data_IF_069515769620
#
_entry.id   IF_069515769620
#
_cell.length_a   1.000
_cell.length_b   1.000
_cell.length_c   1.000
_cell.angle_alpha   90.00
_cell.angle_beta   90.00
_cell.angle_gamma   90.00
#
_symmetry.space_group_name_H-M   'P 1'
#
loop_
_entity.id
_entity.type
_entity.pdbx_description
1 polymer ?
#
# COMPACT_ATOMS: atom_id res chain seq x y z
N UNK A 1 2.39 61.82 30.77
CA UNK A 1 1.04 60.62 31.27
C UNK A 1 0.44 60.00 30.38
N UNK A 2 0.65 58.88 31.48
CA UNK A 2 0.16 57.63 30.69
C UNK A 2 -1.13 57.17 30.95
N UNK A 3 -2.38 57.28 30.21
CA UNK A 3 -3.61 57.60 30.30
C UNK A 3 -3.83 55.78 30.71
N UNK A 4 -4.78 55.62 31.92
CA UNK A 4 -5.02 54.36 32.49
C UNK A 4 -5.19 53.68 31.82
N UNK A 5 -5.51 52.70 31.40
CA UNK A 5 -5.66 51.51 30.48
C UNK A 5 -7.48 51.19 30.53
N UNK A 6 -8.26 51.83 29.11
CA UNK A 6 -9.55 52.15 29.42
C UNK A 6 -9.74 50.41 29.23
N UNK A 7 -10.62 49.95 30.26
CA UNK A 7 -11.34 48.60 30.41
C UNK A 7 -12.06 48.07 29.31
N UNK A 8 -12.99 49.30 28.26
CA UNK A 8 -13.70 49.32 27.38
C UNK A 8 -12.95 48.48 26.12
N UNK A 9 -11.26 48.84 26.35
CA UNK A 9 -10.39 48.56 24.99
C UNK A 9 -10.32 46.83 25.18
N UNK A 10 -10.03 46.45 26.71
CA UNK A 10 -9.76 44.96 26.72
C UNK A 10 -11.08 44.00 26.25
N UNK A 11 -12.54 44.79 26.79
CA UNK A 11 -13.43 43.89 26.67
C UNK A 11 -13.75 43.89 25.13
N UNK A 12 -13.54 44.92 24.02
CA UNK A 12 -14.28 45.19 23.37
C UNK A 12 -13.17 43.73 22.07
N UNK A 13 -12.05 43.66 22.75
CA UNK A 13 -10.66 42.84 22.25
C UNK A 13 -11.23 41.05 22.55
N UNK A 14 -11.73 41.16 23.71
CA UNK A 14 -12.52 40.09 23.66
C UNK A 14 -13.62 39.53 22.95
N UNK A 15 -14.45 40.59 22.91
CA UNK A 15 -15.29 40.47 21.99
C UNK A 15 -15.46 40.13 20.58
N UNK A 16 -14.14 40.56 20.01
CA UNK A 16 -13.87 40.64 18.56
C UNK A 16 -13.09 39.25 18.10
N UNK A 17 -12.23 38.61 19.40
CA UNK A 17 -11.48 37.53 19.43
C UNK A 17 -12.45 36.49 19.12
N UNK A 18 -13.54 36.54 19.93
CA UNK A 18 -14.82 35.82 19.85
C UNK A 18 -15.26 35.52 18.38
N UNK A 19 -15.21 36.89 17.61
CA UNK A 19 -15.32 36.75 16.06
C UNK A 19 -16.94 37.38 15.65
N UNK A 20 -16.74 37.93 16.66
CA UNK A 20 -18.24 39.18 16.56
C UNK A 20 -18.07 40.91 15.66
N UNK A 21 -18.86 41.04 15.29
CA UNK A 21 -18.36 41.74 14.11
C UNK A 21 -18.61 43.38 14.90
N UNK A 22 -17.30 44.52 14.22
CA UNK A 22 -17.54 45.93 14.99
C UNK A 22 -18.21 46.58 15.07
N UNK A 23 -19.35 46.42 14.21
CA UNK A 23 -20.62 46.60 14.37
C UNK A 23 -21.50 46.50 15.65
N UNK A 24 -21.73 45.46 15.74
CA UNK A 24 -22.57 44.63 17.06
C UNK A 24 -21.90 44.80 18.10
N UNK A 25 -19.76 44.95 18.41
CA UNK A 25 -19.51 45.44 19.17
C UNK A 25 -19.63 46.71 19.89
N UNK A 26 -19.87 47.74 18.44
CA UNK A 26 -20.03 49.13 18.59
C UNK A 26 -21.39 49.56 19.28
N UNK A 27 -22.38 48.66 18.98
CA UNK A 27 -23.84 49.02 19.87
C UNK A 27 -23.40 48.17 20.76
N UNK A 28 -22.91 46.79 21.31
CA UNK A 28 -22.95 46.17 22.88
C UNK A 28 -22.35 47.17 24.12
N UNK A 29 -21.37 48.22 23.49
CA UNK A 29 -20.05 49.06 24.35
C UNK A 29 -20.74 50.57 24.15
N UNK A 30 -21.79 50.75 23.41
CA UNK A 30 -21.89 52.38 23.62
C UNK A 30 -20.51 52.93 22.78
N UNK A 31 -19.93 52.48 21.53
CA UNK A 31 -18.70 53.14 21.24
C UNK A 31 -18.57 53.06 19.75
N UNK A 32 -18.56 54.30 18.98
CA UNK A 32 -18.93 54.54 17.81
C UNK A 32 -17.53 53.90 16.82
N UNK A 33 -18.09 52.65 15.93
CA UNK A 33 -17.39 52.04 14.98
C UNK A 33 -16.25 52.72 14.56
N UNK A 34 -15.81 53.74 14.12
CA UNK A 34 -14.75 54.51 14.02
C UNK A 34 -13.97 54.45 15.43
N UNK A 35 -13.94 54.43 16.41
CA UNK A 35 -13.20 54.29 17.88
C UNK A 35 -12.81 52.89 17.70
N UNK A 36 -13.55 51.66 17.37
CA UNK A 36 -13.39 50.25 17.41
C UNK A 36 -12.41 50.55 16.47
N UNK A 37 -12.65 50.55 15.24
CA UNK A 37 -11.61 50.68 14.22
C UNK A 37 -10.20 50.99 13.99
N UNK A 38 -10.18 52.26 14.99
CA UNK A 38 -8.79 52.83 15.56
C UNK A 38 -8.38 51.92 16.54
N UNK A 39 -8.98 51.16 17.41
CA UNK A 39 -8.55 50.79 18.79
C UNK A 39 -7.77 49.29 17.79
N UNK A 40 -8.59 48.80 16.73
CA UNK A 40 -7.90 47.31 15.95
C UNK A 40 -6.85 47.60 15.31
N UNK A 41 -6.38 48.63 14.71
CA UNK A 41 -5.08 49.31 13.96
C UNK A 41 -3.99 49.81 15.35
N UNK A 42 -4.52 50.48 16.04
CA UNK A 42 -3.31 50.57 17.21
C UNK A 42 -2.99 49.87 18.31
N UNK A 43 -4.25 48.66 18.33
CA UNK A 43 -3.51 47.68 19.40
C UNK A 43 -3.15 46.07 18.60
N UNK A 44 -3.20 46.63 16.79
CA UNK A 44 -2.95 45.19 16.32
C UNK A 44 -3.65 43.95 16.25
N UNK A 45 -5.22 43.96 16.74
CA UNK A 45 -5.71 43.27 17.04
C UNK A 45 -5.71 42.04 15.74
N UNK A 46 -5.56 42.74 14.47
CA UNK A 46 -5.26 41.43 13.13
C UNK A 46 -3.94 40.76 13.71
N UNK A 47 -3.05 40.57 13.90
CA UNK A 47 -2.35 39.68 14.52
C UNK A 47 -2.03 38.77 15.57
N UNK A 48 -3.04 38.82 16.03
CA UNK A 48 -3.47 37.83 17.60
C UNK A 48 -4.21 36.97 17.13
N UNK A 49 -5.51 37.10 16.34
CA UNK A 49 -6.56 36.55 15.87
C UNK A 49 -6.40 35.31 14.76
N UNK A 50 -6.18 34.46 14.60
CA UNK A 50 -6.55 33.40 13.67
C UNK A 50 -7.65 33.26 12.84
N UNK A 51 -7.56 33.90 11.41
CA UNK A 51 -9.12 34.36 11.13
C UNK A 51 -9.70 33.35 10.60
N UNK A 52 -10.82 33.28 11.04
CA UNK A 52 -12.19 32.73 10.37
C UNK A 52 -12.00 32.84 9.17
N UNK A 53 -12.79 32.20 7.99
CA UNK A 53 -12.84 31.54 6.49
C UNK A 53 -14.15 32.90 7.00
N UNK A 54 -14.55 33.79 6.42
CA UNK A 54 -15.25 34.61 6.01
C UNK A 54 -16.29 34.53 5.12
N UNK A 55 -17.23 33.37 5.08
CA UNK A 55 -18.15 33.38 4.04
C UNK A 55 -19.06 34.43 3.50
N UNK A 56 -18.95 34.88 2.12
CA UNK A 56 -19.96 36.38 2.45
C UNK A 56 -20.92 35.61 1.38
N UNK A 57 -22.21 35.65 2.58
CA UNK A 57 -23.59 35.79 1.91
C UNK A 57 -23.95 36.72 2.82
N UNK A 58 -24.79 37.92 2.12
CA UNK A 58 -25.50 38.91 2.42
C UNK A 58 -24.88 40.32 1.92
N UNK A 59 -24.42 40.72 1.44
CA UNK A 59 -25.33 42.05 0.50
C UNK A 59 -25.30 41.87 -1.53
N UNK A 60 -26.51 41.54 -1.18
CA UNK A 60 -27.76 41.49 -2.46
C UNK A 60 -28.47 42.73 -2.62
N UNK A 61 -27.62 43.99 -3.51
CA UNK A 61 -28.71 44.26 -3.82
C UNK A 61 -27.46 45.85 -4.92
N UNK A 62 -27.95 44.85 -6.89
CA UNK A 62 -27.68 46.30 -7.52
C UNK A 62 -26.08 45.94 -7.93
N UNK A 63 -25.93 45.07 -8.85
CA UNK A 63 -25.38 45.64 -9.88
C UNK A 63 -25.47 44.62 -11.46
N UNK A 64 -26.48 44.56 -12.33
CA UNK A 64 -26.53 43.43 -13.20
C UNK A 64 -25.87 42.93 -14.18
N UNK A 65 -25.10 42.28 -14.51
CA UNK A 65 -24.40 41.93 -15.55
C UNK A 65 -23.98 40.77 -15.06
N UNK A 66 -24.07 39.49 -17.03
CA UNK A 66 -24.30 38.44 -17.21
C UNK A 66 -22.47 38.20 -17.09
N UNK A 67 -21.77 38.82 -16.36
CA UNK A 67 -20.30 38.02 -16.53
C UNK A 67 -19.67 37.49 -15.06
N UNK A 68 -20.88 37.89 -14.42
CA UNK A 68 -20.28 37.36 -12.56
C UNK A 68 -20.49 35.74 -12.39
N UNK A 69 -21.39 35.11 -13.23
CA UNK A 69 -21.68 33.40 -13.08
C UNK A 69 -20.40 32.65 -13.22
N UNK A 70 -19.41 32.83 -13.97
CA UNK A 70 -18.09 32.30 -14.82
C UNK A 70 -17.17 32.28 -13.31
N UNK A 71 -17.09 33.77 -12.28
CA UNK A 71 -16.28 33.93 -11.14
C UNK A 71 -16.72 33.34 -9.96
N UNK A 72 -18.32 33.59 -9.82
CA UNK A 72 -18.72 33.29 -8.37
C UNK A 72 -18.79 30.93 -8.33
N UNK A 73 -18.70 30.38 -9.37
CA UNK A 73 -18.34 28.77 -9.75
C UNK A 73 -16.96 28.62 -9.62
N UNK A 74 -16.08 29.35 -10.14
CA UNK A 74 -14.73 28.92 -9.96
C UNK A 74 -14.42 29.38 -8.24
N UNK A 75 -14.98 30.41 -7.70
CA UNK A 75 -14.44 30.30 -6.53
C UNK A 75 -14.99 29.16 -5.23
N UNK A 76 -16.06 29.46 -6.15
CA UNK A 76 -16.61 27.68 -4.72
C UNK A 76 -15.66 26.66 -5.37
N UNK A 77 -14.99 26.32 -6.25
CA UNK A 77 -14.23 25.42 -7.07
C UNK A 77 -12.89 25.35 -6.09
N UNK A 78 -12.50 27.06 -5.66
CA UNK A 78 -11.25 27.25 -5.20
C UNK A 78 -10.97 26.58 -3.91
N UNK A 79 -12.12 27.30 -2.99
CA UNK A 79 -12.30 26.32 -1.71
C UNK A 79 -12.01 25.26 -1.26
N UNK A 80 -12.89 24.25 -2.70
CA UNK A 80 -13.48 22.90 -2.40
C UNK A 80 -11.96 21.95 -2.71
N UNK A 81 -11.12 22.57 -3.65
CA UNK A 81 -9.70 22.23 -3.91
C UNK A 81 -8.94 22.43 -3.55
N UNK A 82 -8.59 23.12 -2.53
CA UNK A 82 -7.62 23.41 -1.49
C UNK A 82 -7.76 22.78 0.02
N UNK A 83 -9.10 22.61 0.06
CA UNK A 83 -9.13 21.87 1.18
C UNK A 83 -9.04 19.96 0.79
N UNK A 84 -9.40 19.75 -0.28
CA UNK A 84 -8.93 18.27 -0.99
C UNK A 84 -7.64 18.30 -0.64
N UNK A 85 -7.02 19.40 -1.42
CA UNK A 85 -5.48 19.23 -1.44
C UNK A 85 -4.85 19.64 -0.29
N UNK A 86 -5.33 20.39 0.50
CA UNK A 86 -4.70 19.99 1.97
C UNK A 86 -4.82 18.68 2.60
N UNK A 87 -6.48 17.94 2.10
CA UNK A 87 -6.15 16.52 3.28
C UNK A 87 -5.19 15.15 2.51
N UNK A 88 -4.95 15.61 1.34
CA UNK A 88 -4.43 14.65 0.68
C UNK A 88 -2.77 14.91 1.11
N UNK A 89 -2.72 16.00 1.02
CA UNK A 89 -1.01 16.56 1.60
C UNK A 89 -1.02 16.25 2.98
N UNK A 90 -1.91 15.99 4.05
CA UNK A 90 -1.54 15.62 5.45
C UNK A 90 -0.98 14.41 5.61
N UNK A 91 -1.15 13.74 4.68
CA UNK A 91 -0.63 12.44 4.91
C UNK A 91 1.19 12.02 4.19
N UNK A 92 0.99 12.65 2.88
CA UNK A 92 2.25 12.98 2.50
C UNK A 92 3.44 14.40 2.97
N UNK A 93 3.17 14.98 3.80
CA UNK A 93 3.94 16.29 4.24
C UNK A 93 4.40 15.90 5.85
N UNK A 94 3.72 14.52 5.84
CA UNK A 94 4.68 14.35 7.37
C UNK A 94 5.95 13.65 7.32
N UNK A 95 6.46 13.31 5.85
CA UNK A 95 7.63 13.12 5.78
C UNK A 95 8.74 14.00 4.94
N UNK A 96 8.00 15.40 5.04
CA UNK A 96 8.80 15.90 3.89
C UNK A 96 8.71 17.49 4.84
N UNK A 97 9.31 16.93 6.41
CA UNK A 97 10.00 18.48 7.06
C UNK A 97 10.91 19.38 7.25
N UNK A 98 11.75 18.82 6.29
CA UNK A 98 13.19 19.15 5.96
C UNK A 98 13.79 20.45 4.69
N UNK A 99 12.56 21.16 4.20
CA UNK A 99 13.09 22.11 3.11
C UNK A 99 12.33 23.80 3.69
N UNK A 100 12.80 23.99 4.51
CA UNK A 100 12.65 25.74 5.28
C UNK A 100 13.04 26.47 3.86
N UNK A 101 13.50 26.12 2.80
CA UNK A 101 13.45 27.47 1.83
C UNK A 101 13.03 27.28 0.82
N UNK A 102 11.72 26.38 0.13
CA UNK A 102 10.48 26.82 -0.28
C UNK A 102 9.66 27.03 0.23
N UNK A 103 8.74 27.92 -0.37
CA UNK A 103 7.14 28.54 -0.24
C UNK A 103 6.50 27.45 -0.37
N UNK A 104 4.95 27.27 0.42
CA UNK A 104 4.11 26.24 0.72
C UNK A 104 3.11 26.30 -0.17
N UNK A 105 3.87 27.31 -1.43
CA UNK A 105 2.65 26.96 -2.74
C UNK A 105 3.77 26.31 -3.60
N UNK A 106 4.83 26.61 -3.77
CA UNK A 106 5.95 26.12 -4.50
C UNK A 106 5.83 24.44 -4.21
N UNK A 107 6.52 24.06 -2.76
CA UNK A 107 5.75 22.78 -2.09
C UNK A 107 4.67 21.96 -3.07
N UNK A 108 3.43 23.00 -3.01
CA UNK A 108 2.37 22.56 -3.33
C UNK A 108 1.96 22.01 -4.86
N UNK A 109 3.45 22.90 -5.29
CA UNK A 109 3.02 22.66 -6.95
C UNK A 109 4.45 21.43 -6.93
N UNK A 110 5.23 20.96 -6.65
CA UNK A 110 6.07 20.17 -6.61
C UNK A 110 5.43 18.46 -6.32
N UNK A 111 4.51 18.37 -5.21
CA UNK A 111 3.80 17.55 -4.80
C UNK A 111 2.74 16.88 -6.15
N UNK A 112 1.96 18.00 -6.49
CA UNK A 112 0.89 18.23 -7.63
C UNK A 112 1.52 17.45 -8.99
N UNK A 113 2.81 18.13 -9.23
CA UNK A 113 3.81 17.91 -10.24
C UNK A 113 4.27 16.41 -10.62
N UNK A 114 5.03 15.77 -9.09
CA UNK A 114 4.81 14.58 -9.11
C UNK A 114 3.82 13.50 -9.16
N UNK A 115 2.66 14.34 -8.97
CA UNK A 115 1.29 13.33 -9.38
C UNK A 115 1.15 12.95 -10.90
N UNK A 116 0.90 14.19 -11.62
CA UNK A 116 0.42 14.18 -13.17
C UNK A 116 1.68 14.56 -13.73
N UNK A 117 3.16 14.50 -13.44
CA UNK A 117 3.82 14.92 -14.50
C UNK A 117 3.56 16.05 -15.78
N UNK A 118 2.85 17.24 -15.68
CA UNK A 118 2.19 18.08 -16.22
C UNK A 118 2.53 19.49 -15.27
N UNK A 119 3.53 20.53 -16.07
CA UNK A 119 4.14 21.46 -14.90
C UNK A 119 3.05 22.37 -15.69
N UNK A 120 2.03 22.82 -16.55
CA UNK A 120 1.11 23.85 -16.51
C UNK A 120 -0.49 23.26 -16.17
N UNK A 121 -0.59 21.93 -15.95
CA UNK A 121 -2.09 21.48 -14.79
C UNK A 121 -1.81 21.68 -13.67
N UNK A 122 0.08 21.16 -12.96
CA UNK A 122 0.16 21.67 -11.60
C UNK A 122 0.24 23.25 -11.27
N UNK A 123 0.51 23.96 -11.95
CA UNK A 123 0.66 25.17 -11.64
C UNK A 123 -0.69 25.75 -11.95
N UNK A 124 -1.63 25.55 -13.06
CA UNK A 124 -3.05 26.14 -12.99
C UNK A 124 -3.76 25.68 -11.43
N UNK A 125 -2.85 24.46 -10.86
CA UNK A 125 -4.02 24.09 -9.68
C UNK A 125 -3.94 24.70 -8.42
N UNK A 126 -2.60 25.01 -8.39
CA UNK A 126 -1.58 25.98 -7.46
C UNK A 126 -2.19 27.32 -7.55
N UNK A 127 -2.28 27.59 -8.45
CA UNK A 127 -2.18 29.56 -8.43
C UNK A 127 -3.23 29.92 -9.23
N UNK A 128 -4.03 29.24 -10.02
CA UNK A 128 -5.32 29.25 -10.22
C UNK A 128 -5.04 30.69 -11.07
N UNK A 129 -4.31 30.57 -12.37
CA UNK A 129 -3.96 31.97 -13.18
C UNK A 129 -4.22 30.88 -14.74
N UNK A 130 -4.46 31.59 -15.60
CA UNK A 130 -4.95 31.81 -17.20
C UNK A 130 -3.65 30.52 -17.54
N UNK A 131 -4.17 29.58 -18.17
CA UNK A 131 -3.21 28.89 -18.87
C UNK A 131 -1.92 28.84 -19.60
N UNK A 132 -2.19 30.43 -20.77
CA UNK A 132 -0.86 31.28 -21.36
C UNK A 132 0.21 31.37 -19.98
N UNK A 133 -0.80 31.90 -19.12
CA UNK A 133 0.94 32.38 -17.77
C UNK A 133 1.19 30.71 -17.01
N UNK A 134 0.15 30.04 -16.83
CA UNK A 134 0.38 28.74 -16.43
C UNK A 134 1.61 28.04 -17.18
N UNK A 135 1.65 28.21 -18.56
CA UNK A 135 2.56 27.37 -19.26
C UNK A 135 3.65 27.78 -19.11
N UNK A 136 4.34 28.86 -19.50
CA UNK A 136 5.18 29.61 -19.14
C UNK A 136 6.13 29.71 -18.05
N UNK A 137 4.93 30.14 -16.64
CA UNK A 137 5.72 29.77 -15.21
C UNK A 137 5.80 28.56 -14.38
N UNK A 138 5.11 27.84 -15.18
CA UNK A 138 5.43 26.36 -14.56
C UNK A 138 6.38 25.98 -15.12
N UNK A 139 6.85 25.66 -16.91
CA UNK A 139 7.76 25.46 -16.89
C UNK A 139 9.54 26.51 -16.32
N UNK A 140 9.17 27.98 -16.38
CA UNK A 140 10.45 28.12 -15.39
C UNK A 140 10.26 28.14 -14.50
N UNK A 141 9.36 27.42 -13.52
CA UNK A 141 9.14 26.79 -11.56
C UNK A 141 10.69 25.46 -11.87
N UNK A 142 10.38 25.03 -12.76
CA UNK A 142 11.45 23.68 -12.85
C UNK A 142 12.43 24.20 -13.03
N UNK A 143 12.93 25.22 -13.55
CA UNK A 143 14.90 25.28 -13.78
C UNK A 143 14.85 25.82 -12.30
N UNK A 144 14.69 26.30 -11.31
CA UNK A 144 15.01 26.37 -9.81
C UNK A 144 15.37 25.35 -9.64
N UNK A 145 16.83 24.89 -9.23
CA UNK A 145 17.54 23.81 -8.64
C UNK A 145 16.49 23.35 -7.18
N UNK A 146 16.60 24.25 -6.60
CA UNK A 146 15.76 23.97 -5.38
C UNK A 146 14.39 23.11 -5.42
N UNK A 147 13.62 23.49 -6.55
CA UNK A 147 12.09 22.95 -6.88
C UNK A 147 12.77 21.61 -7.79
N UNK A 148 13.35 21.42 -8.27
CA UNK A 148 14.29 20.19 -9.12
C UNK A 148 14.59 19.31 -8.14
N UNK A 149 15.17 19.63 -7.01
CA UNK A 149 15.81 18.81 -6.37
C UNK A 149 14.81 18.45 -5.70
N UNK A 150 13.84 19.27 -4.94
CA UNK A 150 12.79 18.65 -3.80
C UNK A 150 11.37 17.70 -5.17
N UNK A 151 11.59 17.90 -6.24
CA UNK A 151 11.15 16.96 -7.28
C UNK A 151 11.53 15.91 -7.20
N UNK A 152 13.06 15.77 -7.76
CA UNK A 152 13.67 14.21 -7.78
C UNK A 152 13.63 13.30 -6.21
N UNK A 153 13.87 14.11 -4.79
CA UNK A 153 13.73 13.35 -4.06
C UNK A 153 12.43 12.83 -3.80
N UNK A 154 11.09 13.64 -3.83
CA UNK A 154 9.81 13.30 -4.19
C UNK A 154 9.59 11.81 -4.90
N UNK A 155 10.22 11.76 -5.78
CA UNK A 155 10.78 10.91 -7.01
C UNK A 155 10.68 9.66 -6.64
N UNK A 156 12.15 10.18 -6.14
CA UNK A 156 13.12 8.81 -4.91
C UNK A 156 12.37 8.08 -4.24
N UNK A 157 11.33 8.86 -3.61
CA UNK A 157 10.26 8.80 -2.28
C UNK A 157 9.69 7.70 -2.81
N UNK A 158 9.12 7.96 -4.17
CA UNK A 158 8.02 7.11 -4.49
C UNK A 158 8.52 5.82 -5.24
N UNK A 159 9.53 6.07 -6.13
CA UNK A 159 10.18 5.06 -6.60
C UNK A 159 10.71 4.26 -5.39
N UNK A 160 11.46 4.62 -4.39
CA UNK A 160 11.94 3.48 -3.58
C UNK A 160 10.40 2.74 -2.85
N UNK A 161 9.39 3.52 -2.97
CA UNK A 161 7.99 2.70 -2.16
C UNK A 161 7.49 1.91 -3.04
N UNK A 162 7.74 2.31 -4.17
CA UNK A 162 7.10 0.91 -5.46
C UNK A 162 8.31 0.00 -5.30
N UNK A 163 9.61 0.38 -5.23
CA UNK A 163 10.58 -0.75 -5.12
C UNK A 163 10.24 -2.09 -4.22
N UNK A 164 10.25 -1.16 -3.01
CA UNK A 164 9.80 -1.66 -1.46
C UNK A 164 8.37 -2.23 -1.49
N UNK A 165 7.68 -2.13 -2.38
CA UNK A 165 6.21 -3.17 -2.57
C UNK A 165 6.76 -4.14 -3.31
N UNK A 166 7.27 -4.42 -4.57
CA UNK A 166 7.43 -5.10 -5.79
C UNK A 166 8.61 -6.22 -4.80
N UNK A 167 9.62 -5.65 -3.72
CA UNK A 167 10.34 -6.65 -3.29
C UNK A 167 9.70 -7.21 -1.98
N UNK A 168 8.62 -6.97 -1.50
CA UNK A 168 7.70 -7.68 -0.78
C UNK A 168 7.17 -8.12 -1.56
N UNK A 169 6.21 -8.18 -2.72
CA UNK A 169 6.04 -8.88 -3.83
C UNK A 169 6.76 -10.16 -4.54
N UNK A 170 8.24 -9.75 -4.07
CA UNK A 170 8.68 -11.07 -4.87
C UNK A 170 8.85 -11.98 -3.48
N UNK A 171 9.08 -11.74 -2.44
CA UNK A 171 9.18 -12.66 -1.68
C UNK A 171 8.07 -14.04 -1.35
N UNK A 172 7.14 -12.63 -1.48
CA UNK A 172 5.38 -13.64 -1.84
C UNK A 172 5.69 -14.63 -2.75
N UNK A 173 5.93 -13.90 -4.13
CA UNK A 173 5.93 -15.08 -5.15
C UNK A 173 6.98 -16.42 -5.08
N UNK A 174 7.86 -16.32 -4.18
CA UNK A 174 8.93 -16.93 -3.75
C UNK A 174 8.37 -17.74 -3.10
N UNK A 175 7.65 -17.67 -1.90
CA UNK A 175 7.17 -18.53 -0.79
C UNK A 175 6.08 -19.21 -1.64
N UNK A 176 5.12 -18.48 -3.19
CA UNK A 176 4.31 -19.44 -3.51
C UNK A 176 4.40 -20.33 -4.21
N UNK A 177 6.28 -20.11 -4.72
CA UNK A 177 6.40 -21.43 -5.49
C UNK A 177 7.41 -22.47 -4.78
N UNK A 178 7.96 -21.96 -3.79
CA UNK A 178 8.68 -23.15 -3.32
C UNK A 178 8.44 -24.23 -3.42
N UNK A 179 9.09 -25.56 -3.60
CA UNK A 179 9.00 -26.83 -3.65
C UNK A 179 9.96 -27.11 -2.57
N UNK A 180 9.28 -28.27 -1.71
CA UNK A 180 9.92 -28.59 -0.23
C UNK A 180 10.90 -30.00 -0.65
N UNK A 181 10.93 -29.95 -2.10
CA UNK A 181 11.69 -31.31 -2.81
C UNK A 181 13.03 -30.48 -2.85
N UNK A 182 13.06 -29.19 -3.49
CA UNK A 182 14.45 -28.51 -3.63
C UNK A 182 15.33 -28.46 -2.34
N UNK A 183 14.60 -28.49 -1.02
CA UNK A 183 15.44 -28.42 0.11
C UNK A 183 15.99 -29.95 0.46
N UNK A 184 15.47 -30.73 0.37
CA UNK A 184 15.21 -32.01 1.37
C UNK A 184 15.16 -32.77 0.24
N UNK A 185 16.69 -33.83 0.46
CA UNK A 185 16.05 -35.30 -0.08
C UNK A 185 16.05 -36.30 0.46
N UNK A 186 15.07 -36.73 0.76
CA UNK A 186 14.42 -38.41 1.32
C UNK A 186 14.24 -39.24 -0.02
N UNK A 187 14.79 -40.66 1.26
CA UNK A 187 14.27 -41.84 0.19
C UNK A 187 14.54 -43.23 1.52
N UNK A 188 15.08 -44.22 0.62
CA UNK A 188 15.70 -45.37 1.25
C UNK A 188 16.80 -45.59 1.20
N UNK A 189 17.51 -45.63 2.42
CA UNK A 189 18.83 -46.97 2.34
C UNK A 189 19.03 -47.94 3.09
N UNK A 190 19.60 -48.86 2.81
CA UNK A 190 19.75 -50.29 3.39
C UNK A 190 21.02 -49.86 4.43
N UNK A 191 20.74 -50.35 5.74
CA UNK A 191 21.70 -50.53 6.90
C UNK A 191 21.76 -51.67 7.58
N UNK A 192 22.83 -51.87 7.58
CA UNK A 192 23.31 -53.26 8.05
C UNK A 192 23.09 -53.37 9.59
N UNK A 193 22.29 -54.45 9.59
CA UNK A 193 21.67 -54.68 11.37
C UNK A 193 22.88 -54.89 12.05
N UNK A 194 22.73 -54.13 13.42
CA UNK A 194 24.49 -53.84 14.42
C UNK A 194 23.34 -54.95 15.42
N UNK A 195 24.23 -55.53 16.29
CA UNK A 195 24.00 -56.37 17.46
C UNK A 195 24.06 -55.08 18.74
N UNK A 196 23.65 -55.09 19.82
CA UNK A 196 23.75 -54.82 21.03
C UNK A 196 25.55 -53.61 21.26
N UNK A 197 26.27 -54.79 20.58
CA UNK A 197 27.95 -54.71 20.76
C UNK A 197 28.51 -53.54 19.67
N UNK A 198 27.56 -52.82 18.86
CA UNK A 198 27.86 -52.39 17.45
C UNK A 198 28.66 -52.86 16.62
N UNK A 199 28.66 -54.77 15.74
CA UNK A 199 28.91 -55.46 15.28
C UNK A 199 28.09 -55.63 14.19
N UNK A 200 28.23 -55.56 13.02
CA UNK A 200 27.57 -56.03 11.83
C UNK A 200 26.54 -57.34 12.10
N UNK A 201 25.58 -57.98 11.60
CA UNK A 201 24.75 -58.73 11.81
C UNK A 201 25.15 -59.63 10.38
N UNK A 202 24.90 -60.67 10.28
CA UNK A 202 25.34 -61.74 8.75
C UNK A 202 25.00 -62.79 9.41
N UNK A 203 23.50 -62.83 8.25
CA UNK A 203 22.95 -64.28 8.35
C UNK A 203 23.46 -65.62 8.08
N UNK A 204 22.92 -67.02 8.27
CA UNK A 204 23.36 -68.26 8.55
C UNK A 204 24.51 -68.83 6.77
N UNK A 205 24.44 -67.76 6.45
CA UNK A 205 25.30 -67.65 5.12
C UNK A 205 26.14 -66.96 4.86
N UNK A 206 26.45 -66.39 5.67
CA UNK A 206 27.54 -65.05 5.87
C UNK A 206 27.61 -64.12 5.43
N UNK A 207 26.29 -63.64 4.72
CA UNK A 207 25.79 -62.31 4.07
C UNK A 207 25.03 -61.17 5.03
N UNK A 208 25.77 -60.14 4.94
CA UNK A 208 24.91 -58.87 5.59
C UNK A 208 23.99 -58.85 5.56
N UNK A 209 23.09 -58.68 6.81
CA UNK A 209 21.60 -58.55 7.54
C UNK A 209 21.59 -57.32 6.57
N UNK A 210 20.80 -56.76 6.73
CA UNK A 210 20.21 -55.07 5.96
C UNK A 210 19.08 -54.73 6.31
N UNK A 211 18.82 -53.61 6.80
CA UNK A 211 17.56 -53.52 6.98
C UNK A 211 17.25 -52.20 5.95
N UNK A 212 16.27 -51.64 5.57
CA UNK A 212 15.54 -50.69 5.06
C UNK A 212 15.46 -49.75 6.06
N UNK A 213 15.98 -48.65 6.13
CA UNK A 213 15.66 -47.02 6.81
C UNK A 213 15.70 -46.31 5.78
N UNK A 214 14.57 -45.45 6.22
CA UNK A 214 14.33 -44.19 5.83
C UNK A 214 15.38 -42.97 5.55
N UNK A 215 15.78 -42.46 5.51
CA UNK A 215 16.89 -41.62 5.31
C UNK A 215 15.85 -39.99 4.84
N UNK A 216 16.16 -38.93 5.67
CA UNK A 216 15.91 -37.14 5.11
C UNK A 216 17.34 -36.86 5.68
N UNK A 217 17.79 -36.07 4.29
CA UNK A 217 19.09 -34.88 4.65
C UNK A 217 18.79 -34.13 3.67
N UNK A 218 19.19 -32.39 4.47
CA UNK A 218 19.22 -31.33 4.08
C UNK A 218 20.33 -31.14 3.06
N UNK A 219 19.96 -30.09 1.87
CA UNK A 219 20.67 -29.75 0.81
C UNK A 219 21.63 -28.41 1.37
N UNK A 220 22.37 -28.64 0.70
CA UNK A 220 23.82 -27.33 1.09
C UNK A 220 22.75 -26.06 1.04
N UNK A 221 23.27 -25.33 1.93
CA UNK A 221 22.58 -24.00 2.12
C UNK A 221 23.11 -23.33 1.09
N UNK A 222 24.64 -23.00 0.74
CA UNK A 222 25.01 -22.48 -0.59
C UNK A 222 24.55 -22.49 -2.03
N UNK A 223 23.35 -23.49 -2.03
CA UNK A 223 22.62 -23.70 -3.19
C UNK A 223 21.67 -23.23 -3.22
N UNK A 224 20.72 -23.07 -2.18
CA UNK A 224 19.28 -22.75 -1.73
C UNK A 224 19.13 -21.40 -1.56
N UNK A 225 18.06 -21.01 -1.30
CA UNK A 225 17.61 -19.85 -0.94
C UNK A 225 16.75 -20.19 0.38
N UNK A 226 17.58 -20.29 1.37
CA UNK A 226 17.35 -20.51 3.42
C UNK A 226 16.37 -19.30 3.70
N UNK A 227 16.34 -18.36 2.67
CA UNK A 227 15.09 -17.09 3.14
C UNK A 227 13.61 -17.90 3.24
N UNK A 228 12.87 -18.92 2.80
CA UNK A 228 12.16 -19.51 2.53
C UNK A 228 12.15 -20.22 3.70
N UNK A 229 12.74 -20.67 4.21
CA UNK A 229 12.88 -21.84 5.20
C UNK A 229 11.63 -21.07 6.84
N UNK A 230 11.12 -22.15 7.55
CA UNK A 230 10.12 -21.04 8.29
C UNK A 230 10.92 -21.77 10.14
N UNK A 231 10.95 -23.40 9.59
CA UNK A 231 11.78 -23.77 10.82
C UNK A 231 12.48 -24.88 10.24
N UNK A 232 14.09 -25.20 11.10
CA UNK A 232 14.90 -26.27 10.84
C UNK A 232 15.03 -26.40 12.23
N UNK A 233 14.57 -27.82 12.56
CA UNK A 233 14.73 -28.70 13.98
C UNK A 233 15.59 -30.04 14.30
N UNK A 234 16.67 -30.70 14.73
CA UNK A 234 17.26 -31.23 14.82
C UNK A 234 16.81 -31.83 16.49
N UNK A 235 16.28 -33.36 16.32
CA UNK A 235 15.84 -34.03 17.78
C UNK A 235 16.79 -35.35 17.44
N UNK A 236 16.98 -35.93 18.57
CA UNK A 236 17.18 -37.26 18.52
C UNK A 236 16.43 -38.30 17.38
N UNK A 237 15.40 -37.94 17.28
CA UNK A 237 14.57 -39.23 16.20
C UNK A 237 14.60 -38.46 14.48
N UNK A 238 15.03 -37.54 14.71
CA UNK A 238 15.55 -37.28 13.13
C UNK A 238 15.21 -35.11 12.60
N UNK A 239 15.67 -34.98 12.01
CA UNK A 239 15.29 -33.41 11.38
C UNK A 239 13.80 -33.27 11.06
N UNK A 240 13.27 -31.97 11.32
CA UNK A 240 11.89 -31.37 11.03
C UNK A 240 12.42 -30.06 10.53
N UNK A 241 11.24 -29.67 9.31
CA UNK A 241 11.67 -29.02 8.42
C UNK A 241 10.45 -28.42 7.50
N UNK A 242 10.20 -27.16 7.79
CA UNK A 242 9.16 -26.14 7.20
C UNK A 242 9.48 -25.33 6.71
N UNK A 243 8.76 -25.07 5.42
CA UNK A 243 8.74 -23.77 4.75
C UNK A 243 7.37 -22.55 5.00
N UNK A 244 8.10 -21.47 4.36
CA UNK A 244 6.68 -20.58 5.20
C UNK A 244 5.32 -21.12 4.64
N UNK A 245 4.29 -20.61 5.15
CA UNK A 245 2.71 -21.15 4.68
C UNK A 245 2.42 -20.30 3.34
N UNK A 246 2.46 -21.65 1.80
CA UNK A 246 2.02 -21.41 0.54
C UNK A 246 0.70 -20.52 0.23
N UNK A 247 -0.44 -20.98 1.35
CA UNK A 247 -1.64 -20.45 0.94
C UNK A 247 -2.03 -19.01 1.66
N UNK A 248 -0.96 -18.88 2.71
CA UNK A 248 -1.09 -17.13 2.95
C UNK A 248 -0.70 -16.60 1.89
N UNK A 249 0.36 -16.83 1.24
CA UNK A 249 1.63 -16.26 0.34
C UNK A 249 0.67 -15.89 -1.34
N UNK A 250 -0.48 -17.00 -1.26
CA UNK A 250 -0.95 -16.58 -2.57
C UNK A 250 -2.34 -15.84 -1.76
N UNK A 251 -2.89 -16.10 -1.01
CA UNK A 251 -4.13 -15.35 -0.79
C UNK A 251 -3.42 -13.69 -0.28
N UNK A 252 -2.67 -13.32 0.08
CA UNK A 252 -1.66 -12.02 0.15
C UNK A 252 -1.30 -11.66 -1.52
N UNK A 253 -0.74 -12.41 -2.01
CA UNK A 253 -1.05 -12.46 -3.84
C UNK A 253 -1.83 -11.95 -4.68
N UNK A 254 -3.46 -12.64 -4.19
CA UNK A 254 -4.48 -12.18 -5.49
C UNK A 254 -5.01 -11.30 -4.74
N UNK A 255 -5.00 -10.66 -3.68
CA UNK A 255 -5.79 -9.30 -3.04
C UNK A 255 -4.94 -8.31 -3.57
N UNK A 256 -3.58 -8.62 -4.35
CA UNK A 256 -2.42 -7.57 -5.07
C UNK A 256 -2.33 -7.87 -6.09
N UNK A 257 -3.05 -8.39 -6.65
CA UNK A 257 -3.17 -8.99 -8.09
C UNK A 257 -2.72 -7.57 -9.34
N UNK A 258 -3.29 -6.62 -8.72
CA UNK A 258 -3.55 -5.35 -9.75
C UNK A 258 -1.95 -4.87 -9.75
N UNK A 259 -0.79 -5.50 -8.90
CA UNK A 259 0.20 -4.88 -8.93
C UNK A 259 1.32 -5.55 -9.61
N UNK A 260 0.84 -7.39 -9.97
CA UNK A 260 1.82 -8.33 -10.49
C UNK A 260 1.10 -8.40 -12.07
N UNK A 261 2.37 -8.47 -12.78
CA UNK A 261 2.78 -9.09 -13.99
C UNK A 261 1.60 -10.00 -15.06
N UNK A 262 1.50 -10.19 -15.75
CA UNK A 262 0.24 -10.70 -16.02
C UNK A 262 0.40 -12.70 -16.29
N UNK A 263 1.71 -12.62 -17.21
CA UNK A 263 2.59 -13.81 -16.59
C UNK A 263 2.18 -14.26 -15.39
N UNK A 264 2.52 -13.97 -13.90
CA UNK A 264 2.97 -14.44 -12.63
C UNK A 264 1.26 -14.67 -12.88
N UNK A 265 0.23 -13.64 -13.03
CA UNK A 265 -1.48 -14.01 -12.43
C UNK A 265 -1.81 -15.42 -13.42
N UNK A 266 -1.56 -16.09 -14.23
CA UNK A 266 -1.45 -17.11 -15.31
C UNK A 266 -0.88 -18.48 -14.21
N UNK A 267 0.21 -17.98 -13.97
CA UNK A 267 1.13 -18.74 -12.62
C UNK A 267 0.12 -19.38 -11.74
N UNK A 268 -0.13 -18.60 -11.23
CA UNK A 268 -0.93 -18.38 -9.81
C UNK A 268 -2.11 -18.72 -9.71
N UNK A 269 -3.30 -18.30 -10.94
CA UNK A 269 -4.19 -19.00 -10.69
C UNK A 269 -3.84 -20.82 -11.43
N UNK A 270 -2.80 -21.26 -12.28
CA UNK A 270 -2.67 -22.73 -12.54
C UNK A 270 -2.20 -23.46 -10.55
N UNK A 271 -1.41 -22.18 -9.76
CA UNK A 271 -1.49 -22.83 -8.91
C UNK A 271 -2.38 -23.28 -7.91
N UNK A 272 -2.57 -22.13 -7.62
CA UNK A 272 -4.31 -22.06 -6.58
C UNK A 272 -5.29 -23.31 -7.03
N UNK A 273 -5.76 -23.55 -8.42
CA UNK A 273 -6.40 -24.81 -9.40
C UNK A 273 -5.54 -26.07 -8.22
N UNK A 274 -4.66 -26.24 -8.88
CA UNK A 274 -3.35 -27.33 -8.20
C UNK A 274 -3.64 -27.94 -7.05
N UNK A 275 -3.61 -26.52 -5.85
CA UNK A 275 -3.71 -26.63 -4.63
C UNK A 275 -5.43 -26.62 -4.11
N UNK A 276 -6.43 -26.50 -4.61
CA UNK A 276 -7.99 -26.69 -4.56
C UNK A 276 -7.92 -28.38 -4.80
N UNK A 277 -7.37 -28.70 -5.87
CA UNK A 277 -7.35 -30.41 -6.36
C UNK A 277 -6.81 -31.16 -5.30
N UNK A 278 -5.96 -30.78 -4.88
CA UNK A 278 -5.40 -31.78 -3.41
C UNK A 278 -5.90 -31.15 -2.23
N UNK A 279 -6.17 -30.15 -1.90
CA UNK A 279 -7.45 -30.17 -0.80
C UNK A 279 -8.41 -30.84 -1.14
N UNK A 280 -8.72 -31.08 -2.07
CA UNK A 280 -10.53 -31.74 -2.63
C UNK A 280 -10.14 -33.33 -2.28
N UNK A 281 -8.78 -33.75 -3.03
CA UNK A 281 -8.32 -34.92 -2.54
C UNK A 281 -8.02 -35.53 -1.17
N UNK A 282 -7.45 -34.58 -0.95
CA UNK A 282 -7.37 -34.67 0.90
C UNK A 282 -8.97 -35.17 1.36
N UNK A 283 -9.50 -34.31 1.44
CA UNK A 283 -11.28 -34.38 1.72
C UNK A 283 -11.69 -35.49 1.39
N UNK A 284 -11.65 -36.07 0.00
CA UNK A 284 -11.95 -37.66 -0.30
C UNK A 284 -11.34 -38.52 -0.34
N UNK A 285 -10.14 -38.69 0.33
CA UNK A 285 -9.46 -39.55 1.21
C UNK A 285 -9.57 -39.52 2.45
N UNK A 286 -9.98 -38.27 3.20
CA UNK A 286 -10.56 -38.43 4.83
C UNK A 286 -11.90 -38.75 4.78
N UNK A 287 -12.50 -38.33 3.75
CA UNK A 287 -14.58 -39.05 3.49
C UNK A 287 -14.58 -40.65 3.04
N UNK A 288 -13.44 -41.32 2.68
CA UNK A 288 -12.92 -42.25 2.23
C UNK A 288 -12.81 -43.30 3.52
N UNK A 289 -11.91 -42.87 4.50
CA UNK A 289 -11.58 -43.55 5.25
C UNK A 289 -12.19 -44.11 6.44
N UNK A 290 -13.72 -44.77 5.81
CA UNK A 290 -14.45 -45.33 6.62
C UNK A 290 -14.86 -46.81 6.15
N UNK A 291 -14.98 -46.58 4.38
CA UNK A 291 -15.13 -47.83 3.60
C UNK A 291 -14.15 -48.03 3.02
N UNK A 292 -13.46 -49.57 3.32
CA UNK A 292 -12.89 -50.49 2.29
C UNK A 292 -13.92 -51.10 1.46
N UNK A 293 -14.75 -49.94 0.46
CA UNK A 293 -15.46 -51.05 -0.56
C UNK A 293 -14.50 -50.85 -1.91
N UNK A 294 -13.73 -51.80 -2.00
CA UNK A 294 -13.29 -52.42 -3.44
C UNK A 294 -14.51 -51.94 -4.44
N UNK A 295 -14.16 -51.02 -5.14
CA UNK A 295 -14.57 -50.01 -6.25
C UNK A 295 -14.35 -51.70 -7.34
N UNK A 296 -15.73 -52.71 -7.47
CA UNK A 296 -15.46 -53.75 -8.47
C UNK A 296 -15.36 -52.42 -9.80
N UNK A 297 -14.14 -52.62 -10.61
CA UNK A 297 -14.13 -52.17 -11.92
C UNK A 297 -15.56 -52.55 -12.77
N UNK A 298 -16.39 -51.75 -12.88
CA UNK A 298 -17.82 -51.87 -13.59
C UNK A 298 -17.77 -52.16 -14.86
N UNK A 299 -16.18 -52.27 -15.63
CA UNK A 299 -16.01 -52.33 -16.70
C UNK A 299 -16.62 -50.97 -17.63
N UNK A 300 -16.71 -49.82 -17.23
CA UNK A 300 -16.52 -48.71 -17.73
C UNK A 300 -15.92 -47.92 -18.57
N UNK A 301 -14.67 -48.17 -17.97
CA UNK A 301 -13.07 -47.38 -18.90
C UNK A 301 -12.90 -48.22 -19.87
N UNK A 302 -13.32 -49.96 -20.07
CA UNK A 302 -13.14 -50.38 -21.35
C UNK A 302 -14.24 -50.32 -22.08
N UNK A 303 -15.28 -50.35 -21.62
CA UNK A 303 -16.18 -49.82 -22.41
C UNK A 303 -15.88 -48.44 -23.07
N UNK A 304 -15.16 -47.45 -22.54
CA UNK A 304 -14.70 -46.05 -23.14
C UNK A 304 -13.65 -46.54 -24.21
N UNK A 305 -12.91 -47.23 -23.49
CA UNK A 305 -11.61 -47.67 -24.84
C UNK A 305 -12.06 -48.41 -26.07
N UNK A 306 -12.92 -49.14 -25.70
CA UNK A 306 -13.68 -50.11 -26.52
C UNK A 306 -14.38 -48.81 -28.07
N UNK A 307 -15.21 -48.16 -27.71
CA UNK A 307 -15.41 -47.15 -27.92
C UNK A 307 -14.88 -46.01 -28.86
N UNK A 308 -13.72 -45.91 -28.13
CA UNK A 308 -12.78 -45.11 -29.04
C UNK A 308 -11.46 -45.78 -29.96
N UNK A 309 -12.04 -47.31 -29.91
CA UNK A 309 -11.11 -48.12 -30.86
C UNK A 309 -12.25 -47.79 -31.93
N UNK A 310 -13.72 -48.30 -32.08
CA UNK A 310 -14.70 -48.54 -33.07
C UNK A 310 -14.56 -47.14 -33.73
N UNK A 311 -14.52 -45.57 -33.02
CA UNK A 311 -14.51 -44.69 -33.52
C UNK A 311 -13.42 -43.68 -34.29
N UNK A 312 -12.34 -45.07 -34.37
CA UNK A 312 -10.73 -44.05 -35.47
C UNK A 312 -10.64 -45.34 -36.15
N UNK A 313 -11.90 -46.33 -36.48
CA UNK A 313 -11.05 -47.48 -37.74
C UNK A 313 -12.32 -47.00 -39.06
N UNK A 314 -12.57 -46.04 -38.70
CA UNK A 314 -13.58 -45.36 -39.92
C UNK A 314 -13.22 -44.28 -40.77
N UNK A 315 -11.36 -44.35 -40.44
CA UNK A 315 -11.01 -43.69 -41.81
C UNK A 315 -9.50 -44.15 -42.49
#
# INVERSE_FOLDING_TARGET
>A
MARAPNKKVTIAYQLYKGGKQLIEISKSLDISESTLKRWRKSYGWDDEVEKPVRSTTENIMQITTENSIQSETEVFIQNKTASIIENEVKDEAKDIAANEDLTNRQRLFCILYSKCFNATKAYQKVYHCSYKTAMVCGCRLLKNDKVKEFIDSLTDMQINKEVLKRGVLQKYIDIAFADITEYVEFGEKEVPLCDKDGKSKYDEDGALMTKKCGYMKLQDSSKLDGTLISEVSESTSGIKFKLYDKMKALDFLVKHCNLLEDEIKLQLESETKKLQNDKLIAEINKLNGDEDEEIEDDGFLEALRAKAVEVWKDD
#
